data_IF_689395819577
#
_entry.id   IF_689395819577
#
_cell.length_a   1.000
_cell.length_b   1.000
_cell.length_c   1.000
_cell.angle_alpha   90.00
_cell.angle_beta   90.00
_cell.angle_gamma   90.00
#
_symmetry.space_group_name_H-M   'P 1'
#
loop_
_entity.id
_entity.type
_entity.pdbx_description
1 polymer ?
#
# COMPACT_ATOMS: atom_id res chain seq x y z
N UNK A 1 -32.60 10.94 11.81
CA UNK A 1 -31.35 11.97 11.07
C UNK A 1 -32.80 13.35 10.61
N UNK A 2 -31.81 13.83 11.79
CA UNK A 2 -32.66 15.56 11.97
C UNK A 2 -31.98 17.20 10.66
N UNK A 3 -31.04 16.43 10.26
CA UNK A 3 -30.26 16.77 9.36
C UNK A 3 -29.28 18.07 10.10
N UNK A 4 -29.44 18.61 11.19
CA UNK A 4 -28.82 19.33 12.02
C UNK A 4 -27.24 18.68 12.14
N UNK A 5 -26.48 20.54 11.70
CA UNK A 5 -24.69 20.42 11.58
C UNK A 5 -24.49 19.82 13.34
N UNK A 6 -23.61 18.78 13.61
CA UNK A 6 -22.94 18.39 14.73
C UNK A 6 -21.92 18.85 15.01
N UNK A 7 -21.55 19.95 15.65
CA UNK A 7 -20.10 19.97 16.22
C UNK A 7 -19.21 19.04 15.96
N UNK A 8 -17.96 19.09 16.00
CA UNK A 8 -16.75 18.35 16.00
C UNK A 8 -16.47 17.76 16.94
N UNK A 9 -16.34 18.48 18.14
CA UNK A 9 -16.81 18.23 19.98
C UNK A 9 -17.32 17.10 19.99
N UNK A 10 -18.78 17.51 19.50
CA UNK A 10 -19.47 16.20 19.95
C UNK A 10 -20.06 14.94 19.23
N UNK A 11 -18.77 14.47 17.96
CA UNK A 11 -18.36 13.82 17.06
C UNK A 11 -17.60 12.47 17.93
N UNK A 12 -18.01 11.12 18.54
CA UNK A 12 -17.46 10.35 19.20
C UNK A 12 -17.20 9.28 18.27
N UNK A 13 -16.03 8.26 18.61
CA UNK A 13 -15.49 7.36 17.76
C UNK A 13 -16.60 6.28 18.50
N UNK A 14 -16.85 5.11 17.57
CA UNK A 14 -17.96 4.26 17.82
C UNK A 14 -17.23 3.08 17.35
N UNK A 15 -16.99 1.81 18.50
CA UNK A 15 -16.36 0.77 17.45
C UNK A 15 -17.79 -0.54 17.47
N UNK A 16 -18.08 -0.56 16.21
CA UNK A 16 -19.59 -1.41 15.68
C UNK A 16 -19.14 -2.99 16.17
N UNK A 17 -19.98 -3.48 17.21
CA UNK A 17 -20.22 -5.26 17.50
C UNK A 17 -21.35 -5.84 17.09
N UNK A 18 -22.24 -5.05 16.39
CA UNK A 18 -23.53 -6.05 15.83
C UNK A 18 -24.14 -4.76 14.72
N UNK A 19 -25.47 -5.39 14.00
CA UNK A 19 -25.66 -4.67 13.28
C UNK A 19 -25.86 -3.34 13.37
N UNK A 20 -26.77 -2.76 14.45
CA UNK A 20 -27.22 -1.58 14.92
C UNK A 20 -26.32 -0.85 16.56
N UNK A 21 -25.36 -1.47 16.99
CA UNK A 21 -24.77 -1.63 18.20
C UNK A 21 -23.69 -1.27 17.95
N UNK A 22 -23.30 -0.08 18.69
CA UNK A 22 -21.89 0.80 18.70
C UNK A 22 -21.30 1.15 19.81
N UNK A 23 -19.91 0.74 20.58
CA UNK A 23 -19.64 0.76 21.39
C UNK A 23 -18.44 2.10 21.62
N UNK A 24 -18.73 3.35 22.60
CA UNK A 24 -18.04 4.63 22.43
C UNK A 24 -17.02 4.15 22.97
N UNK A 25 -16.07 4.82 22.23
CA UNK A 25 -14.53 4.46 22.43
C UNK A 25 -14.06 5.81 23.10
N UNK A 26 -13.52 6.65 24.22
CA UNK A 26 -12.97 7.80 24.38
C UNK A 26 -11.72 8.22 23.95
N UNK A 27 -11.24 9.40 23.84
CA UNK A 27 -10.06 9.95 23.50
C UNK A 27 -9.14 9.48 24.36
N UNK A 28 -9.19 9.83 25.86
CA UNK A 28 -8.38 8.64 27.07
C UNK A 28 -8.51 7.40 26.81
N UNK A 29 -9.18 6.80 26.34
CA UNK A 29 -9.47 5.24 26.37
C UNK A 29 -8.28 5.02 25.52
N UNK A 30 -8.54 5.91 24.07
CA UNK A 30 -7.35 5.40 22.95
C UNK A 30 -6.21 6.01 23.12
N UNK A 31 -5.67 6.57 23.79
CA UNK A 31 -4.77 7.49 24.49
C UNK A 31 -3.68 6.28 25.56
N UNK A 32 -4.61 4.83 26.49
CA UNK A 32 -4.30 4.45 27.27
C UNK A 32 -4.03 3.29 26.99
N UNK A 33 -4.43 2.69 25.07
CA UNK A 33 -4.17 1.53 24.69
C UNK A 33 -2.80 2.54 23.43
N UNK A 34 -2.68 3.28 23.42
CA UNK A 34 -1.21 3.77 22.46
C UNK A 34 -0.34 3.76 22.91
N UNK A 35 0.84 2.77 22.20
CA UNK A 35 1.99 2.25 22.21
C UNK A 35 2.76 3.39 21.79
N UNK A 36 4.13 3.65 22.53
CA UNK A 36 4.89 4.55 22.52
C UNK A 36 6.20 4.39 21.52
N UNK A 37 6.69 5.08 21.01
CA UNK A 37 7.18 4.62 19.64
C UNK A 37 8.56 4.34 20.57
N UNK A 38 9.28 3.42 20.41
CA UNK A 38 10.72 3.27 20.38
C UNK A 38 11.82 3.61 19.40
N UNK A 39 11.18 4.36 18.23
CA UNK A 39 11.82 4.12 17.05
C UNK A 39 13.10 3.38 16.66
N UNK A 40 12.52 1.97 17.26
CA UNK A 40 13.14 0.65 17.12
C UNK A 40 12.39 -0.22 15.88
N UNK A 41 12.87 -1.12 15.28
CA UNK A 41 12.26 -1.86 14.45
C UNK A 41 12.91 -3.40 15.13
N UNK A 42 11.85 -4.14 15.92
CA UNK A 42 11.87 -5.38 16.37
C UNK A 42 11.99 -6.23 15.22
N UNK A 43 13.16 -7.20 14.88
CA UNK A 43 12.74 -8.16 14.14
C UNK A 43 12.25 -9.16 14.06
N UNK A 44 11.97 -10.41 14.16
CA UNK A 44 11.22 -11.75 15.11
C UNK A 44 11.64 -12.75 13.98
N UNK A 45 11.78 -13.00 12.22
CA UNK A 45 12.00 -13.83 11.89
C UNK A 45 12.70 -13.57 10.59
N UNK A 46 12.95 -13.75 9.68
CA UNK A 46 13.83 -14.32 7.94
C UNK A 46 13.16 -15.64 7.51
N UNK A 47 11.90 -14.69 6.29
CA UNK A 47 11.51 -15.61 5.40
C UNK A 47 12.18 -15.60 3.91
N UNK A 48 12.13 -16.33 3.12
CA UNK A 48 12.16 -16.43 1.81
C UNK A 48 11.01 -15.16 1.46
N UNK A 49 11.36 -14.13 -0.17
CA UNK A 49 10.64 -13.29 -0.33
C UNK A 49 8.85 -13.29 -1.07
N UNK A 50 9.23 -14.84 -1.31
CA UNK A 50 7.92 -15.37 -2.44
C UNK A 50 6.80 -15.84 -0.93
N UNK A 51 7.69 -16.36 -0.25
CA UNK A 51 6.75 -16.46 1.26
C UNK A 51 5.51 -15.27 1.52
N UNK A 52 5.83 -14.04 1.32
CA UNK A 52 4.63 -13.00 1.05
C UNK A 52 4.22 -12.67 0.03
N UNK A 53 2.77 -12.37 0.51
CA UNK A 53 1.57 -12.37 -0.60
C UNK A 53 1.42 -11.40 -1.06
N UNK A 54 1.57 -10.91 -2.12
CA UNK A 54 1.44 -9.06 -2.24
C UNK A 54 0.03 -8.47 -1.67
N UNK A 55 -0.60 -9.39 -1.45
CA UNK A 55 -2.09 -8.92 -0.63
C UNK A 55 -1.48 -8.15 0.47
N UNK A 56 -0.80 -8.86 1.07
CA UNK A 56 -0.12 -8.24 2.42
C UNK A 56 0.54 -6.98 2.45
N UNK A 57 1.08 -6.64 1.17
CA UNK A 57 2.15 -5.17 1.26
C UNK A 57 1.01 -3.92 1.04
N UNK A 58 1.82 -3.51 1.83
CA UNK A 58 1.01 -1.87 1.97
C UNK A 58 1.64 -0.92 1.46
N UNK A 59 2.89 -0.32 2.08
CA UNK A 59 3.51 1.20 0.91
C UNK A 59 4.83 0.88 1.55
N UNK A 60 6.18 1.08 1.13
CA UNK A 60 7.24 1.32 1.29
C UNK A 60 8.18 2.69 1.99
N UNK A 61 8.90 2.54 2.46
CA UNK A 61 9.52 3.23 3.36
C UNK A 61 11.26 2.93 3.25
N UNK A 62 12.04 3.84 2.95
CA UNK A 62 13.28 4.16 3.07
C UNK A 62 13.51 4.26 4.29
N UNK A 63 14.56 3.13 5.01
CA UNK A 63 15.12 2.87 5.93
C UNK A 63 16.77 3.20 6.29
N UNK A 64 17.29 4.37 7.17
CA UNK A 64 18.20 4.65 7.25
C UNK A 64 18.57 4.52 8.75
N UNK A 65 19.98 4.59 9.14
CA UNK A 65 20.67 4.51 10.90
C UNK A 65 19.95 6.09 11.33
N UNK A 66 20.01 6.17 12.39
CA UNK A 66 19.81 6.82 13.33
C UNK A 66 20.94 6.76 14.24
N UNK A 67 21.65 8.10 13.75
CA UNK A 67 22.81 8.34 14.60
C UNK A 67 24.57 7.16 14.14
N UNK A 68 25.47 7.82 15.17
CA UNK A 68 26.67 6.75 14.66
C UNK A 68 26.76 5.32 15.48
N UNK A 69 26.31 5.38 16.48
CA UNK A 69 25.88 3.76 17.26
C UNK A 69 24.90 2.83 16.31
N UNK A 70 24.38 2.97 15.61
CA UNK A 70 23.51 2.35 14.69
C UNK A 70 24.39 1.81 13.50
N UNK A 71 25.13 2.25 13.08
CA UNK A 71 25.68 2.29 11.67
C UNK A 71 26.11 0.35 11.55
N UNK A 72 27.04 0.15 12.36
CA UNK A 72 27.46 -1.18 12.35
C UNK A 72 26.58 -2.32 11.75
N UNK A 73 26.03 -2.39 12.93
CA UNK A 73 24.82 -3.04 13.48
C UNK A 73 23.56 -2.89 12.28
N UNK A 74 23.53 -2.04 11.31
CA UNK A 74 22.38 -2.19 10.42
C UNK A 74 23.52 -2.13 9.07
N UNK A 75 24.62 -2.21 9.00
CA UNK A 75 25.08 -2.55 7.84
C UNK A 75 25.35 -4.03 7.71
N UNK A 76 25.64 -4.87 9.20
CA UNK A 76 25.60 -6.12 9.38
C UNK A 76 24.51 -6.59 8.87
N UNK A 77 23.57 -6.43 9.76
CA UNK A 77 22.02 -7.07 8.99
C UNK A 77 21.73 -6.41 7.49
N UNK A 78 21.43 -5.74 6.87
CA UNK A 78 22.00 -5.41 5.81
C UNK A 78 22.47 -6.16 4.79
N UNK A 79 23.34 -6.19 5.07
CA UNK A 79 24.39 -7.58 3.87
C UNK A 79 24.42 -8.78 4.16
N UNK A 80 24.07 -9.22 5.51
CA UNK A 80 23.25 -10.39 6.46
C UNK A 80 22.01 -10.93 5.26
N UNK A 81 20.88 -9.83 5.52
CA UNK A 81 19.90 -10.03 4.58
C UNK A 81 20.26 -10.38 3.16
N UNK A 82 20.86 -9.46 2.66
CA UNK A 82 21.45 -10.09 0.87
C UNK A 82 22.04 -11.18 0.78
N UNK A 83 23.15 -11.23 1.35
CA UNK A 83 23.87 -12.65 1.02
C UNK A 83 23.00 -13.87 1.47
N UNK A 84 22.16 -13.33 2.36
CA UNK A 84 21.30 -14.94 2.41
C UNK A 84 20.05 -14.95 1.62
N UNK A 85 19.35 -14.26 0.53
CA UNK A 85 18.39 -13.67 -0.45
C UNK A 85 16.96 -13.66 0.70
N UNK A 86 17.24 -13.39 2.23
CA UNK A 86 15.82 -13.10 2.80
C UNK A 86 15.28 -11.98 3.03
N UNK A 87 14.12 -12.07 3.69
CA UNK A 87 13.94 -10.59 4.39
C UNK A 87 13.30 -10.89 5.32
N UNK A 88 13.70 -9.85 6.31
CA UNK A 88 13.26 -9.67 7.52
C UNK A 88 11.83 -9.18 7.71
N UNK A 89 11.28 -10.12 8.33
CA UNK A 89 10.36 -9.83 9.52
C UNK A 89 10.38 -9.23 11.05
N UNK A 90 9.41 -7.90 11.27
CA UNK A 90 9.13 -7.43 12.53
C UNK A 90 8.18 -6.88 12.48
N UNK A 91 8.54 -5.78 13.93
CA UNK A 91 7.36 -4.58 14.02
C UNK A 91 7.79 -3.45 14.52
N UNK A 92 7.28 -2.58 14.27
CA UNK A 92 7.50 -1.19 14.17
C UNK A 92 6.40 -0.33 14.79
N UNK A 93 6.72 0.85 15.74
CA UNK A 93 5.47 1.04 16.30
C UNK A 93 5.16 2.98 15.73
N UNK A 94 4.41 3.18 15.01
CA UNK A 94 4.30 4.39 14.03
C UNK A 94 3.10 5.12 14.21
N UNK A 95 2.83 6.07 15.07
CA UNK A 95 1.99 6.62 15.51
C UNK A 95 0.84 6.18 16.33
N UNK A 96 1.35 5.93 17.65
CA UNK A 96 0.77 5.20 18.52
C UNK A 96 0.40 3.76 17.79
N UNK A 97 0.59 3.09 16.98
CA UNK A 97 0.44 1.82 16.50
C UNK A 97 1.28 1.12 16.04
N UNK A 98 1.13 -0.24 16.52
CA UNK A 98 1.99 -1.59 16.29
C UNK A 98 1.55 -1.66 14.75
N UNK A 99 2.95 -1.98 13.95
CA UNK A 99 2.37 -2.41 12.27
C UNK A 99 3.70 -3.45 11.96
N UNK A 100 3.44 -4.90 11.53
CA UNK A 100 4.32 -5.47 10.83
C UNK A 100 4.78 -4.61 9.33
N UNK A 101 6.25 -5.10 9.43
CA UNK A 101 7.40 -4.77 8.20
C UNK A 101 8.21 -5.51 7.93
N UNK A 102 8.20 -5.79 6.62
CA UNK A 102 9.17 -6.92 5.69
C UNK A 102 10.55 -5.42 5.16
N UNK A 103 11.70 -6.26 5.57
CA UNK A 103 12.87 -5.25 5.32
C UNK A 103 13.56 -6.28 4.70
N UNK A 104 14.15 -5.41 3.72
CA UNK A 104 14.59 -5.99 2.07
C UNK A 104 16.12 -4.77 2.18
N UNK A 105 17.28 -5.16 1.45
CA UNK A 105 18.12 -4.66 1.16
C UNK A 105 17.75 -3.89 -0.18
N UNK A 106 18.12 -2.39 -0.26
CA UNK A 106 17.98 -1.34 -0.80
C UNK A 106 19.47 -0.71 -1.26
N UNK A 107 19.98 -0.53 -2.30
CA UNK A 107 21.25 0.02 -2.13
C UNK A 107 22.18 0.44 -0.68
N UNK A 108 21.86 0.81 -0.14
CA UNK A 108 23.38 1.84 1.23
C UNK A 108 21.64 1.22 2.14
N UNK A 109 20.95 1.33 1.73
CA UNK A 109 20.05 1.39 3.43
C UNK A 109 18.94 0.18 2.75
N UNK A 110 17.34 0.53 3.65
CA UNK A 110 16.87 -0.83 3.79
C UNK A 110 15.23 -0.03 3.62
N UNK A 111 14.94 -0.63 2.20
CA UNK A 111 13.40 -0.59 2.43
C UNK A 111 12.65 -1.47 3.19
N UNK A 112 11.99 -0.57 4.15
CA UNK A 112 11.23 -1.65 4.87
C UNK A 112 9.20 -1.03 4.34
N UNK A 113 8.62 -2.48 3.92
CA UNK A 113 7.51 -2.17 3.36
C UNK A 113 6.44 -2.90 4.31
N UNK A 114 5.66 -1.83 5.06
CA UNK A 114 4.46 -2.43 6.04
C UNK A 114 2.96 -3.18 5.66
N UNK A 115 2.97 -4.17 6.25
CA UNK A 115 2.47 -5.79 6.11
C UNK A 115 0.92 -5.22 7.01
N UNK A 116 0.06 -5.77 5.96
CA UNK A 116 -1.49 -6.00 6.58
C UNK A 116 -1.50 -7.08 7.99
N UNK A 117 -2.45 -6.81 8.59
CA UNK A 117 -2.78 -7.56 9.90
C UNK A 117 -3.53 -8.97 8.63
N UNK A 118 -3.61 -10.38 9.53
CA UNK A 118 -4.44 -11.33 8.56
C UNK A 118 -5.98 -10.83 8.26
N UNK A 119 -6.43 -9.95 9.30
CA UNK A 119 -8.16 -9.88 8.93
C UNK A 119 -8.28 -8.24 8.18
N UNK A 120 -7.05 -7.52 7.85
CA UNK A 120 -7.51 -7.01 6.91
C UNK A 120 -7.10 -7.15 5.41
N UNK A 121 -7.15 -8.52 5.38
CA UNK A 121 -6.55 -9.34 3.89
C UNK A 121 -8.14 -9.98 3.77
N UNK A 122 -9.14 -10.08 2.11
CA UNK A 122 -9.92 -10.17 2.22
C UNK A 122 -9.53 -11.81 1.73
N UNK A 123 -10.75 -13.00 1.79
CA UNK A 123 -10.45 -14.22 1.33
C UNK A 123 -10.44 -13.89 -0.74
N UNK A 124 -9.58 -14.48 -1.24
CA UNK A 124 -9.82 -14.32 -2.69
C UNK A 124 -11.40 -15.17 -3.38
N UNK A 125 -11.66 -16.15 -2.48
CA UNK A 125 -12.89 -17.17 -2.31
C UNK A 125 -13.91 -16.30 -2.52
N UNK A 126 -14.14 -15.51 -1.57
CA UNK A 126 -15.55 -14.77 -1.49
C UNK A 126 -15.77 -14.13 -2.79
N UNK A 127 -14.49 -13.51 -3.76
CA UNK A 127 -14.65 -12.80 -5.19
C UNK A 127 -14.66 -13.61 -5.91
N UNK A 128 -14.24 -15.20 -5.87
CA UNK A 128 -13.48 -15.74 -7.17
C UNK A 128 -14.81 -17.17 -7.61
N UNK A 129 -15.40 -17.17 -6.21
CA UNK A 129 -16.72 -18.52 -6.46
C UNK A 129 -17.44 -18.56 -7.53
N UNK A 130 -17.58 -17.08 -7.94
CA UNK A 130 -18.81 -17.32 -8.85
C UNK A 130 -17.98 -17.16 -10.38
N UNK A 131 -16.89 -17.56 -10.51
CA UNK A 131 -16.10 -17.36 -11.58
C UNK A 131 -16.47 -18.87 -12.52
N UNK A 132 -16.73 -19.11 -13.45
CA UNK A 132 -17.43 -20.25 -14.19
C UNK A 132 -15.63 -21.00 -14.61
N UNK A 133 -15.76 -22.04 -14.45
CA UNK A 133 -14.17 -22.95 -15.27
C UNK A 133 -14.35 -22.84 -16.78
N UNK A 134 -13.52 -22.12 -17.57
CA UNK A 134 -13.82 -21.92 -18.90
C UNK A 134 -12.90 -22.81 -19.29
N UNK A 135 -12.93 -23.60 -20.52
CA UNK A 135 -12.02 -25.27 -21.29
C UNK A 135 -11.30 -24.11 -22.21
N UNK A 136 -10.26 -23.99 -22.06
CA UNK A 136 -9.02 -23.35 -22.50
C UNK A 136 -8.44 -24.69 -23.62
N UNK A 137 -8.67 -23.85 -24.96
CA UNK A 137 -7.56 -25.07 -26.16
C UNK A 137 -6.41 -24.51 -26.16
N UNK A 138 -5.96 -25.10 -26.26
CA UNK A 138 -4.14 -25.29 -27.04
C UNK A 138 -4.14 -24.38 -27.91
N UNK A 139 -4.71 -24.29 -28.78
CA UNK A 139 -4.69 -23.32 -29.98
C UNK A 139 -5.28 -21.38 -29.58
N UNK A 140 -6.31 -21.69 -28.62
CA UNK A 140 -6.20 -20.27 -28.32
C UNK A 140 -5.26 -20.05 -27.33
N UNK A 141 -4.48 -20.69 -26.72
CA UNK A 141 -3.48 -20.52 -25.62
C UNK A 141 -2.47 -19.89 -27.03
N UNK A 142 -2.17 -20.44 -27.81
CA UNK A 142 -0.66 -20.35 -29.16
C UNK A 142 -1.12 -19.29 -29.59
N UNK A 143 -2.37 -18.67 -29.83
CA UNK A 143 -2.82 -17.94 -30.29
C UNK A 143 -2.48 -16.43 -28.96
N UNK A 144 -2.67 -16.16 -28.38
CA UNK A 144 -2.53 -15.42 -27.20
C UNK A 144 -1.70 -15.20 -26.85
N UNK A 145 -0.69 -16.45 -26.42
CA UNK A 145 0.83 -16.17 -26.80
C UNK A 145 1.72 -15.28 -27.36
N UNK A 146 0.88 -15.83 -28.81
CA UNK A 146 1.65 -14.67 -30.16
C UNK A 146 1.52 -13.19 -29.06
N UNK A 147 -0.02 -13.21 -29.08
CA UNK A 147 -0.12 -11.70 -28.89
C UNK A 147 0.58 -10.91 -27.40
N UNK A 148 1.24 -11.82 -26.78
CA UNK A 148 1.58 -11.43 -25.43
C UNK A 148 3.00 -11.82 -25.84
N UNK A 149 3.51 -12.20 -26.51
CA UNK A 149 5.17 -12.21 -27.10
C UNK A 149 5.23 -11.10 -28.12
N UNK A 150 4.29 -10.37 -28.68
CA UNK A 150 4.92 -9.41 -29.60
C UNK A 150 4.58 -8.16 -28.50
N UNK A 151 3.93 -7.88 -27.70
CA UNK A 151 3.83 -7.17 -26.80
C UNK A 151 4.52 -6.94 -25.08
N UNK A 152 5.11 -7.93 -25.37
CA UNK A 152 6.23 -8.63 -24.34
C UNK A 152 7.39 -7.43 -24.12
N UNK A 153 7.72 -6.87 -22.64
CA UNK A 153 8.79 -5.25 -22.62
C UNK A 153 9.59 -5.71 -21.21
N UNK A 154 10.04 -4.83 -20.78
CA UNK A 154 10.41 -4.30 -20.01
C UNK A 154 9.64 -3.40 -19.55
N UNK A 155 9.60 -3.13 -17.72
CA UNK A 155 8.69 -2.22 -17.33
C UNK A 155 9.31 -0.92 -16.84
N UNK A 156 9.13 -0.34 -17.56
CA UNK A 156 9.77 1.09 -17.96
C UNK A 156 8.89 2.07 -17.05
N UNK A 157 8.75 2.74 -16.27
CA UNK A 157 7.70 3.58 -15.15
C UNK A 157 7.99 4.53 -15.95
N UNK A 158 8.88 5.84 -16.62
CA UNK A 158 9.38 7.01 -17.44
C UNK A 158 8.34 6.92 -18.42
N UNK A 159 7.77 6.00 -19.17
CA UNK A 159 7.01 5.58 -19.86
C UNK A 159 5.29 5.71 -19.82
N UNK A 160 5.08 6.12 -18.00
CA UNK A 160 3.79 5.87 -18.22
C UNK A 160 3.52 7.44 -17.52
N UNK A 161 2.89 8.34 -18.56
CA UNK A 161 2.50 9.45 -18.09
C UNK A 161 1.19 9.55 -17.48
N UNK A 162 1.26 10.77 -16.01
CA UNK A 162 0.18 11.30 -15.70
C UNK A 162 -0.56 12.04 -16.86
N UNK A 163 -1.56 11.32 -17.46
CA UNK A 163 -2.68 12.53 -18.19
C UNK A 163 -3.57 13.30 -17.47
N UNK A 164 -4.12 13.19 -16.51
CA UNK A 164 -4.38 13.61 -15.74
C UNK A 164 -3.85 15.30 -14.68
N UNK A 165 -2.45 14.97 -14.28
CA UNK A 165 -1.20 15.98 -14.17
C UNK A 165 -1.16 16.91 -15.18
N UNK A 166 -0.92 16.21 -16.48
CA UNK A 166 -0.70 17.45 -17.85
C UNK A 166 -1.50 17.81 -18.12
N UNK A 167 -3.20 17.74 -17.82
CA UNK A 167 -4.33 18.36 -18.40
C UNK A 167 -4.61 18.87 -17.11
N UNK A 168 -3.57 18.82 -16.00
CA UNK A 168 -4.19 20.09 -14.63
C UNK A 168 -3.45 21.28 -15.34
N UNK A 169 -2.19 21.03 -15.43
CA UNK A 169 -0.94 21.42 -15.78
C UNK A 169 -1.25 22.78 -17.03
N UNK A 170 -1.93 22.09 -18.37
CA UNK A 170 -2.45 22.61 -19.16
C UNK A 170 -3.63 24.14 -18.75
N UNK A 171 -4.26 23.29 -18.33
CA UNK A 171 -5.85 24.30 -17.72
C UNK A 171 -5.27 25.53 -17.24
N UNK A 172 -4.45 25.25 -15.79
CA UNK A 172 -3.60 26.08 -14.67
C UNK A 172 -3.01 27.18 -15.72
N UNK A 173 -1.73 26.63 -16.51
CA UNK A 173 -1.33 28.02 -17.54
C UNK A 173 -2.17 28.52 -18.59
N UNK A 174 -3.55 27.58 -18.81
CA UNK A 174 -4.56 28.67 -19.62
C UNK A 174 -5.26 29.65 -18.65
N UNK A 175 -5.70 29.62 -17.48
CA UNK A 175 -6.24 30.44 -16.84
C UNK A 175 -5.54 31.67 -16.23
N UNK A 176 -3.78 31.19 -16.40
CA UNK A 176 -3.13 32.10 -15.62
C UNK A 176 -2.60 33.51 -17.22
N UNK A 177 -2.88 32.53 -18.00
CA UNK A 177 -2.91 33.75 -19.69
C UNK A 177 -4.27 34.44 -19.40
N UNK A 178 -5.28 34.31 -18.93
CA UNK A 178 -6.10 34.58 -19.11
C UNK A 178 -7.86 34.24 -20.49
N UNK A 179 -7.27 32.89 -20.90
CA UNK A 179 -7.55 32.40 -21.89
C UNK A 179 -9.20 31.57 -21.52
N UNK A 180 -10.08 31.79 -21.92
CA UNK A 180 -11.63 30.71 -21.66
C UNK A 180 -11.18 29.39 -21.88
N UNK A 181 -11.53 29.23 -21.15
CA UNK A 181 -11.75 27.42 -20.46
C UNK A 181 -12.48 26.55 -21.69
N UNK A 182 -11.85 26.21 -22.52
CA UNK A 182 -12.57 25.15 -23.33
C UNK A 182 -12.98 23.86 -22.57
N UNK A 183 -14.10 23.42 -22.42
CA UNK A 183 -13.91 21.92 -21.94
C UNK A 183 -13.94 21.39 -23.02
N UNK A 184 -12.83 20.25 -22.96
CA UNK A 184 -12.98 19.41 -23.76
C UNK A 184 -14.08 18.26 -23.57
N UNK A 185 -14.88 17.66 -24.21
CA UNK A 185 -15.81 16.55 -24.40
C UNK A 185 -15.16 15.53 -23.72
N UNK A 186 -15.49 15.34 -23.02
CA UNK A 186 -15.25 13.67 -22.10
C UNK A 186 -15.60 12.97 -23.52
N UNK A 187 -14.95 11.70 -23.64
CA UNK A 187 -15.19 10.98 -24.44
C UNK A 187 -16.09 9.39 -23.49
N UNK A 188 -17.43 9.88 -24.24
CA UNK A 188 -18.25 9.23 -23.61
C UNK A 188 -17.84 7.42 -23.64
N UNK A 189 -17.46 7.18 -22.30
CA UNK A 189 -17.10 5.69 -22.21
C UNK A 189 -18.61 4.92 -22.90
N UNK A 190 -18.27 3.99 -23.80
CA UNK A 190 -19.22 2.64 -23.80
C UNK A 190 -19.15 1.96 -22.72
N UNK A 191 -20.63 2.06 -22.68
CA UNK A 191 -20.88 1.10 -21.46
C UNK A 191 -20.95 -0.30 -21.91
#
# INVERSE_FOLDING_TARGET
>A
DTGEEVDNEDIVKGYKVDTDTFIEVTKEELENVALESTRTIEIDEFVDRSEIDPRYLIRPYYLRPDGKVGHDAFAVIRETIREMNKVAIGRVVLTNREHIIALEPLDKGLMGTLLRYPYEVRSADEYFDDIQDVKVTKDMLDLAKHIVNQKAGHFEPDKFEDQYETALIELINQKRAGKPITAKARPRGEN
#
